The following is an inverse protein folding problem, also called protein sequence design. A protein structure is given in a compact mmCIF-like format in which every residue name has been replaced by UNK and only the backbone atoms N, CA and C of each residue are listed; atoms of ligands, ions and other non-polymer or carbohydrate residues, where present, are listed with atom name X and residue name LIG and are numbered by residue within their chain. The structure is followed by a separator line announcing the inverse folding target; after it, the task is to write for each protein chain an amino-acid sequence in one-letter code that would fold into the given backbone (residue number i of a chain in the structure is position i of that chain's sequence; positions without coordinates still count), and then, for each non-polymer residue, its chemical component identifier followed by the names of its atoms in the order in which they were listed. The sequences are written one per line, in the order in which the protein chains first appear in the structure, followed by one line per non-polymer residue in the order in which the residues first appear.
data_IF_193843854220
#
_entry.id   IF_193843854220
#
_cell.length_a   1.000
_cell.length_b   1.000
_cell.length_c   1.000
_cell.angle_alpha   90.00
_cell.angle_beta   90.00
_cell.angle_gamma   90.00
#
_symmetry.space_group_name_H-M   'P 1'
#
loop_
_entity.id
_entity.type
_entity.pdbx_description
1 polymer ?
#
# COMPACT_ATOMS: atom_id res chain seq x y z
N UNK A 1 -10.87 3.58 13.81
CA UNK A 1 -10.82 3.93 12.56
C UNK A 1 -10.44 4.48 11.45
N UNK A 2 -9.95 5.99 11.70
CA UNK A 2 -9.23 6.54 11.38
C UNK A 2 -7.55 6.35 11.19
N UNK A 3 -7.42 5.67 12.76
CA UNK A 3 -5.51 5.70 12.74
C UNK A 3 -5.34 4.44 12.14
N UNK A 4 -6.07 3.48 11.70
CA UNK A 4 -6.53 2.00 11.39
C UNK A 4 -5.86 2.12 9.94
N UNK A 5 -6.82 3.24 9.18
CA UNK A 5 -6.61 3.49 7.58
C UNK A 5 -5.30 4.13 7.72
N UNK A 6 -5.02 5.48 9.03
CA UNK A 6 -3.21 5.86 8.61
C UNK A 6 -2.60 5.12 8.12
N UNK A 7 -2.34 3.39 9.66
CA UNK A 7 -1.25 2.70 9.61
C UNK A 7 -1.71 2.23 8.18
N UNK A 8 -2.79 1.50 8.17
CA UNK A 8 -2.80 0.92 6.50
C UNK A 8 -2.04 1.04 5.47
N UNK A 9 -2.53 2.50 5.27
CA UNK A 9 -1.66 3.18 4.37
C UNK A 9 -0.35 3.55 4.08
N UNK A 10 0.10 3.97 5.65
CA UNK A 10 1.67 3.87 5.35
C UNK A 10 2.23 2.54 4.80
N UNK A 11 1.62 1.52 6.08
CA UNK A 11 2.38 0.26 5.62
C UNK A 11 2.36 -0.64 4.33
N UNK A 12 0.90 -0.33 3.24
CA UNK A 12 0.79 -0.50 1.81
C UNK A 12 1.73 -0.11 0.79
N UNK A 13 1.74 1.34 1.28
CA UNK A 13 2.05 2.62 0.65
C UNK A 13 3.84 2.17 0.52
N UNK A 14 4.60 1.80 1.69
CA UNK A 14 5.77 1.52 2.22
C UNK A 14 6.07 0.07 1.75
N UNK A 15 5.25 -0.79 1.67
CA UNK A 15 4.95 -2.26 0.62
C UNK A 15 5.31 -2.34 -0.56
N UNK A 16 4.83 -1.13 -1.38
CA UNK A 16 4.50 -1.17 -3.05
C UNK A 16 5.76 -0.55 -3.14
N UNK A 17 6.31 0.67 -2.41
CA UNK A 17 7.61 1.02 -3.03
C UNK A 17 8.35 0.21 -2.99
N UNK A 18 9.02 -0.26 -1.96
CA UNK A 18 9.69 -1.45 -2.07
C UNK A 18 10.15 -2.85 -2.77
N UNK A 19 8.23 -2.70 -3.43
CA UNK A 19 8.48 -3.77 -4.78
C UNK A 19 8.62 -3.13 -5.57
N UNK A 20 8.13 -2.00 -5.78
CA UNK A 20 8.59 -1.61 -7.10
C UNK A 20 10.08 -1.23 -7.30
N UNK A 21 11.05 -0.66 -6.22
CA UNK A 21 12.19 -0.70 -6.10
C UNK A 21 13.07 -1.75 -6.18
N UNK A 22 12.40 -3.32 -5.76
CA UNK A 22 13.21 -4.00 -5.91
C UNK A 22 13.01 -4.55 -7.15
N UNK A 23 12.12 -4.52 -8.41
CA UNK A 23 11.78 -4.71 -9.45
C UNK A 23 12.31 -3.49 -10.36
N UNK A 24 13.36 -2.79 -10.03
CA UNK A 24 13.86 -1.34 -10.76
C UNK A 24 13.28 -0.53 -11.45
N UNK A 25 11.98 -0.46 -11.29
CA UNK A 25 10.84 0.80 -11.79
C UNK A 25 11.18 2.12 -10.95
N UNK A 26 11.05 3.35 -11.98
CA UNK A 26 10.58 4.02 -11.50
C UNK A 26 9.47 4.09 -11.32
N UNK A 27 8.70 5.89 -10.60
CA UNK A 27 7.51 5.87 -10.13
C UNK A 27 6.76 6.03 -11.05
N UNK A 28 7.29 6.70 -12.66
CA UNK A 28 6.56 6.93 -14.01
C UNK A 28 6.30 5.43 -14.74
N UNK A 29 7.43 4.23 -14.48
CA UNK A 29 7.82 3.09 -15.00
C UNK A 29 6.43 2.27 -14.88
N UNK A 30 6.03 2.18 -13.00
CA UNK A 30 5.07 1.86 -11.97
C UNK A 30 3.81 1.96 -13.21
N UNK A 31 3.54 3.11 -12.36
CA UNK A 31 1.86 4.01 -13.11
C UNK A 31 1.64 3.98 -14.66
N UNK A 32 2.69 3.76 -15.82
CA UNK A 32 2.54 4.25 -16.94
C UNK A 32 2.41 2.11 -17.08
N UNK A 33 3.01 1.44 -16.47
CA UNK A 33 2.48 0.06 -16.95
C UNK A 33 0.99 -0.83 -16.18
N UNK A 34 1.11 -0.10 -15.17
CA UNK A 34 -0.53 -0.41 -14.53
C UNK A 34 -1.46 0.53 -14.65
N UNK A 35 -0.87 1.48 -15.69
CA UNK A 35 -2.59 2.21 -15.98
C UNK A 35 -3.20 2.98 -15.21
N UNK A 36 -2.19 3.69 -14.79
CA UNK A 36 -2.52 4.60 -13.29
C UNK A 36 -1.95 6.12 -13.20
N UNK A 37 -2.12 7.14 -12.87
CA UNK A 37 -1.56 8.45 -13.13
C UNK A 37 -0.19 8.25 -11.88
N UNK A 38 0.81 9.10 -12.24
CA UNK A 38 1.98 8.96 -11.36
C UNK A 38 1.96 9.77 -10.38
N UNK A 39 1.08 10.39 -10.25
CA UNK A 39 0.42 11.06 -8.90
C UNK A 39 -0.05 10.65 -7.80
N UNK A 40 -1.28 9.54 -8.63
CA UNK A 40 -1.97 9.06 -7.71
C UNK A 40 -0.83 7.57 -7.40
N UNK A 41 -0.21 6.71 -7.74
CA UNK A 41 1.34 6.44 -7.38
C UNK A 41 1.56 6.48 -6.29
N UNK A 42 2.22 8.14 -6.70
CA UNK A 42 3.21 8.83 -5.58
C UNK A 42 2.65 8.81 -4.03
N UNK A 43 0.96 9.30 -4.34
CA UNK A 43 0.14 9.33 -2.93
C UNK A 43 0.12 8.06 -2.25
N UNK A 44 -0.23 6.89 -2.84
CA UNK A 44 -0.17 5.72 -2.47
C UNK A 44 1.11 5.17 -1.64
N UNK A 45 2.43 5.32 -2.06
CA UNK A 45 3.70 4.76 -1.90
C UNK A 45 3.72 5.75 -0.63
N UNK A 46 3.30 7.37 -0.51
CA UNK A 46 3.09 7.90 0.41
C UNK A 46 2.39 7.69 1.84
N UNK A 47 1.28 6.83 1.24
CA UNK A 47 0.31 6.42 2.42
C UNK A 47 -0.78 7.56 2.38
N UNK A 48 -0.89 8.69 1.88
CA UNK A 48 -2.06 9.75 1.43
C UNK A 48 -2.91 9.50 0.49
N UNK A 49 -3.19 7.99 0.28
CA UNK A 49 -4.17 7.42 -0.68
C UNK A 49 -3.90 6.03 0.00
N UNK A 50 -5.42 5.47 0.40
CA UNK A 50 -5.27 3.99 0.06
C UNK A 50 -5.99 3.75 -1.00
N UNK A 51 -5.48 3.05 -2.19
CA UNK A 51 -6.08 2.41 -3.36
C UNK A 51 -7.45 1.61 -3.43
N UNK A 52 -7.97 1.47 -4.75
CA UNK A 52 -9.16 0.66 -4.68
C UNK A 52 -8.62 -0.49 -4.57
N UNK A 53 -9.46 -1.63 -4.33
CA UNK A 53 -8.88 -2.90 -4.72
C UNK A 53 -8.63 -3.45 -6.26
N UNK A 54 -8.60 -2.73 -7.22
CA UNK A 54 -8.92 -2.90 -8.76
C UNK A 54 -7.76 -1.92 -8.63
N UNK A 55 -7.37 -0.85 -8.19
CA UNK A 55 -6.33 -0.40 -8.46
C UNK A 55 -4.93 -1.58 -7.83
N UNK A 56 -5.34 -1.62 -6.58
CA UNK A 56 -3.84 -2.32 -5.68
C UNK A 56 -4.06 -3.95 -6.94
N UNK A 57 -5.04 -4.43 -7.27
CA UNK A 57 -4.95 -5.09 -8.45
C UNK A 57 -3.72 -5.36 -9.53
N UNK A 58 -4.23 -4.08 -9.78
CA UNK A 58 -3.38 -3.65 -10.99
C UNK A 58 -1.41 -3.39 -10.93
N UNK A 59 -1.56 -2.87 -10.12
CA UNK A 59 -0.28 -2.82 -9.34
C UNK A 59 0.43 -3.92 -9.02
N UNK A 60 -0.43 -4.65 -8.04
CA UNK A 60 0.14 -6.23 -7.45
C UNK A 60 0.98 -7.20 -8.88
N UNK A 61 0.26 -7.41 -9.93
CA UNK A 61 0.07 -7.10 -11.27
C UNK A 61 1.33 -7.78 -11.74
N UNK A 62 2.26 -6.26 -11.54
CA UNK A 62 3.30 -5.79 -12.03
C UNK A 62 5.12 -5.94 -10.94
N UNK A 63 4.29 -5.40 -10.03
CA UNK A 63 5.27 -5.43 -8.70
C UNK A 63 4.74 -6.52 -7.72
N UNK A 64 5.07 -8.03 -7.60
CA UNK A 64 4.55 -9.19 -6.17
C UNK A 64 4.27 -8.57 -5.24
N UNK A 65 4.11 -8.56 -4.19
CA UNK A 65 3.82 -7.87 -3.17
C UNK A 65 2.88 -9.06 -2.07
N UNK A 66 3.21 -9.14 -1.15
CA UNK A 66 2.23 -9.92 0.26
C UNK A 66 1.66 -8.89 1.28
N UNK A 67 0.02 -9.68 0.44
CA UNK A 67 -0.91 -9.22 1.38
C UNK A 67 -1.42 -9.36 3.09
N UNK A 68 -0.82 -10.80 2.91
CA UNK A 68 -1.07 -11.36 4.07
C UNK A 68 -0.41 -10.59 5.69
N UNK A 69 1.11 -10.78 4.94
CA UNK A 69 2.49 -9.94 5.67
C UNK A 69 1.87 -8.28 5.95
N UNK A 70 1.15 -7.72 5.10
CA UNK A 70 0.67 -6.96 5.13
C UNK A 70 -0.12 -6.24 6.17
N UNK A 71 -1.56 -7.56 6.27
CA UNK A 71 -2.53 -7.07 7.13
C UNK A 71 -1.64 -7.36 8.79
N UNK A 72 -0.88 -8.48 8.63
CA UNK A 72 -0.31 -9.22 10.23
C UNK A 72 0.57 -8.25 10.62
N UNK A 73 0.97 -7.37 9.79
CA UNK A 73 1.63 -5.96 10.55
C UNK A 73 0.72 -5.14 10.93
N UNK A 74 0.03 -4.94 9.81
CA UNK A 74 -1.47 -3.53 10.28
C UNK A 74 -2.14 -4.09 11.56
N UNK A 75 -2.68 -5.47 11.45
CA UNK A 75 -2.88 -6.02 13.13
C UNK A 75 -2.11 -5.91 14.32
N UNK A 76 -0.57 -5.77 13.98
CA UNK A 76 0.02 -6.19 15.40
C UNK A 76 0.62 -4.81 15.56
N UNK A 77 0.82 -3.56 14.55
CA UNK A 77 0.70 -1.77 15.26
C UNK A 77 -0.70 -1.52 15.91
N UNK A 78 -1.78 -2.04 15.11
CA UNK A 78 -2.95 -1.31 15.48
C UNK A 78 -3.51 -2.38 16.50
N UNK A 79 -2.94 -3.51 17.39
CA UNK A 79 -3.39 -4.31 18.28
C UNK A 79 -3.96 -3.59 19.93
N UNK A 80 -3.56 -2.56 20.02
CA UNK A 80 -3.42 -1.54 21.45
C UNK A 80 -5.39 -1.15 20.95
N UNK A 81 -5.48 -0.82 19.90
CA UNK A 81 -7.01 -0.57 19.47
C UNK A 81 -7.92 -1.21 19.45
N UNK A 82 -8.08 -2.65 20.17
CA UNK A 82 -8.79 -3.76 19.85
C UNK A 82 -9.20 -4.04 21.54
N UNK A 83 -8.25 -3.02 22.77
CA UNK A 83 -8.40 -3.04 23.71
C UNK A 83 -9.46 -2.18 24.08
N UNK A 84 -10.31 -1.30 23.83
CA UNK A 84 -10.82 0.07 24.04
C UNK A 84 -11.95 -0.29 23.33
N UNK A 85 -12.91 -1.68 23.17
CA UNK A 85 -14.21 -1.47 22.34
C UNK A 85 -15.12 -2.65 23.41
N UNK A 86 -14.29 -3.27 24.83
CA UNK A 86 -14.85 -3.48 25.84
C UNK A 86 -16.01 -2.76 26.58
#
# INVERSE_FOLDING_TARGET
MKEIEEVFGRILGSTIRAAREKAGFSILKLALIAGIDRSTLERIERGESIPSSFTLYKIRRIVPFDLTAIFDKVEKETHHLDLDQK
#
